data_IF_829238145976
#
_entry.id   IF_829238145976
#
_cell.length_a   1.000
_cell.length_b   1.000
_cell.length_c   1.000
_cell.angle_alpha   90.00
_cell.angle_beta   90.00
_cell.angle_gamma   90.00
#
_symmetry.space_group_name_H-M   'P 1'
#
loop_
_entity.id
_entity.type
_entity.pdbx_description
1 polymer ?
#
# COMPACT_ATOMS: atom_id res chain seq x y z
N UNK A 1 -20.46 15.33 16.77
CA UNK A 1 -19.12 14.67 17.89
C UNK A 1 -18.12 13.82 16.77
N UNK A 2 -17.31 14.65 16.16
CA UNK A 2 -15.90 14.02 15.37
C UNK A 2 -15.04 13.13 16.81
N UNK A 3 -15.60 11.68 16.62
CA UNK A 3 -14.30 11.03 17.15
C UNK A 3 -12.87 11.27 16.35
N UNK A 4 -12.08 11.85 16.49
CA UNK A 4 -10.58 11.65 16.06
C UNK A 4 -9.90 11.03 16.55
N UNK A 5 -9.47 9.80 15.95
CA UNK A 5 -9.20 8.49 16.83
C UNK A 5 -7.75 9.42 17.21
N UNK A 6 -7.54 8.75 17.95
CA UNK A 6 -6.44 9.69 18.86
C UNK A 6 -4.93 8.36 18.15
N UNK A 7 -4.74 8.25 17.07
CA UNK A 7 -3.60 7.55 16.04
C UNK A 7 -2.01 7.91 17.23
N UNK A 8 -1.93 7.36 18.14
CA UNK A 8 -0.14 7.50 17.99
C UNK A 8 0.56 7.13 17.22
N UNK A 9 1.43 7.56 16.06
CA UNK A 9 1.96 7.03 15.34
C UNK A 9 3.52 7.42 15.59
N UNK A 10 4.36 6.18 15.16
CA UNK A 10 5.64 6.56 15.21
C UNK A 10 7.01 6.30 14.00
N UNK A 11 7.40 7.07 13.18
CA UNK A 11 8.83 6.41 12.74
C UNK A 11 10.21 6.48 13.30
N UNK A 12 11.12 5.89 12.88
CA UNK A 12 12.36 6.03 13.36
C UNK A 12 12.85 7.41 12.81
N UNK A 13 13.01 8.41 14.07
CA UNK A 13 14.16 9.21 13.78
C UNK A 13 15.47 9.17 13.68
N UNK A 14 15.87 10.24 12.49
CA UNK A 14 17.40 10.11 12.43
C UNK A 14 18.20 8.82 11.59
N UNK A 15 17.04 7.70 11.18
CA UNK A 15 17.36 6.58 10.53
C UNK A 15 17.12 6.82 9.05
N UNK A 16 18.22 5.69 8.49
CA UNK A 16 17.94 6.24 6.68
C UNK A 16 16.55 4.79 7.14
N UNK A 17 15.20 5.06 6.16
CA UNK A 17 14.56 4.70 5.82
C UNK A 17 14.24 4.82 4.50
N UNK A 18 14.09 3.22 3.41
CA UNK A 18 13.06 3.35 2.13
C UNK A 18 12.07 3.97 2.61
N UNK A 19 11.82 4.76 0.77
CA UNK A 19 10.63 5.43 0.96
C UNK A 19 9.72 5.01 -0.36
N UNK A 20 8.81 4.70 -0.73
CA UNK A 20 7.90 4.17 -1.85
C UNK A 20 7.09 5.85 -2.25
N UNK A 21 7.22 6.03 -3.04
CA UNK A 21 6.51 7.41 -3.60
C UNK A 21 4.97 6.64 -4.28
N UNK A 22 4.05 6.73 -3.58
CA UNK A 22 2.59 6.21 -4.67
C UNK A 22 2.28 6.69 -6.03
N UNK A 23 2.60 6.23 -6.69
CA UNK A 23 2.20 6.34 -8.16
C UNK A 23 0.62 6.14 -8.35
N UNK A 24 -0.20 7.01 -8.58
CA UNK A 24 -1.63 7.06 -8.98
C UNK A 24 -2.34 7.94 -9.44
N UNK A 25 -3.42 7.87 -10.23
CA UNK A 25 -3.43 9.40 -11.11
C UNK A 25 -3.27 10.33 -10.97
N UNK A 26 -2.35 11.04 -12.14
CA UNK A 26 -2.09 12.09 -12.88
C UNK A 26 -1.82 13.36 -11.90
N UNK A 27 -0.75 13.13 -10.98
CA UNK A 27 -0.43 13.00 -9.63
C UNK A 27 -1.26 14.25 -8.67
N UNK A 28 -2.06 13.87 -7.96
CA UNK A 28 -2.65 14.99 -7.06
C UNK A 28 -1.33 16.60 -6.91
N UNK A 29 -0.12 15.58 -7.02
CA UNK A 29 1.00 16.34 -6.35
C UNK A 29 2.03 17.18 -7.57
N UNK A 30 1.26 16.64 -8.37
CA UNK A 30 1.91 17.80 -10.31
C UNK A 30 1.75 18.24 -10.28
N UNK A 31 0.77 19.07 -9.66
CA UNK A 31 0.40 20.38 -9.74
C UNK A 31 0.94 21.85 -8.91
N UNK A 32 1.72 21.25 -7.70
CA UNK A 32 2.41 21.98 -7.15
C UNK A 32 3.73 22.09 -8.21
N UNK A 33 3.12 21.91 -9.30
CA UNK A 33 4.30 22.37 -10.52
C UNK A 33 4.01 24.16 -11.11
N UNK A 34 4.72 25.36 -10.67
CA UNK A 34 5.61 26.17 -11.56
C UNK A 34 7.04 26.21 -11.47
N UNK A 35 7.67 25.41 -12.10
CA UNK A 35 9.91 26.07 -12.30
C UNK A 35 10.11 26.65 -13.74
N UNK A 36 10.25 27.91 -13.68
CA UNK A 36 10.33 28.26 -15.14
C UNK A 36 12.29 28.66 -14.60
N UNK A 37 13.02 28.33 -15.74
CA UNK A 37 14.19 29.17 -15.55
C UNK A 37 14.99 29.57 -16.91
N UNK A 38 14.94 30.31 -17.60
CA UNK A 38 15.48 30.82 -19.09
C UNK A 38 15.52 32.37 -19.30
N UNK A 39 16.74 32.80 -19.47
CA UNK A 39 17.27 34.18 -19.52
C UNK A 39 16.66 35.18 -19.66
N UNK A 40 15.38 35.04 -20.28
CA UNK A 40 14.08 36.54 -21.22
C UNK A 40 13.04 35.92 -21.25
N UNK A 41 12.40 37.32 -20.14
CA UNK A 41 10.98 37.50 -19.88
C UNK A 41 10.07 36.57 -18.39
N UNK A 42 9.91 37.60 -17.73
CA UNK A 42 8.94 37.23 -16.60
C UNK A 42 8.81 36.12 -15.50
N UNK A 43 9.02 36.06 -14.41
CA UNK A 43 9.21 34.99 -13.50
C UNK A 43 7.47 35.24 -12.66
N UNK A 44 6.97 33.71 -12.58
CA UNK A 44 6.04 33.58 -11.67
C UNK A 44 6.40 32.14 -11.03
N UNK A 45 6.39 32.44 -9.72
CA UNK A 45 6.93 31.30 -8.46
C UNK A 45 5.78 31.22 -7.59
N UNK A 46 5.00 30.49 -7.75
CA UNK A 46 3.93 29.83 -6.24
C UNK A 46 5.11 29.32 -5.34
N UNK A 47 5.56 29.54 -4.54
CA UNK A 47 6.35 28.20 -3.81
C UNK A 47 5.01 27.97 -2.69
N UNK A 48 4.63 26.85 -3.18
CA UNK A 48 3.55 26.10 -1.70
C UNK A 48 4.36 24.98 -1.71
N UNK A 49 4.18 24.79 -0.30
CA UNK A 49 4.89 23.04 0.19
C UNK A 49 4.08 21.82 -0.90
N UNK A 50 5.23 21.52 -1.01
CA UNK A 50 4.68 19.84 -1.79
C UNK A 50 4.69 18.49 -0.80
N UNK A 51 3.32 18.27 -0.30
CA UNK A 51 3.19 17.19 0.20
C UNK A 51 3.18 15.94 0.06
N UNK A 52 4.17 14.97 -0.14
CA UNK A 52 4.05 13.64 -1.03
C UNK A 52 3.65 12.40 -0.17
N UNK A 53 2.85 11.64 -1.06
CA UNK A 53 2.26 10.96 -0.01
C UNK A 53 3.45 9.67 -0.16
N UNK A 54 4.08 8.97 0.44
CA UNK A 54 5.31 8.12 0.55
C UNK A 54 4.85 6.85 1.97
N UNK A 55 4.84 5.54 1.39
CA UNK A 55 4.95 4.50 1.74
C UNK A 55 6.43 4.30 2.70
N UNK A 56 6.77 3.89 3.55
CA UNK A 56 7.23 3.50 4.58
C UNK A 56 7.36 2.00 4.84
N UNK A 57 8.08 1.05 3.82
CA UNK A 57 7.43 -0.11 4.22
C UNK A 57 8.41 -1.29 4.60
N UNK A 58 9.51 -0.54 5.61
CA UNK A 58 10.34 -1.23 7.00
C UNK A 58 9.78 -0.85 8.00
N UNK A 59 8.55 0.19 8.52
CA UNK A 59 7.74 0.74 9.20
C UNK A 59 6.05 0.18 9.31
N UNK A 60 5.67 0.11 8.11
CA UNK A 60 4.19 -0.25 7.52
C UNK A 60 3.77 0.87 8.01
N UNK A 61 4.51 1.99 6.88
CA UNK A 61 2.93 3.45 7.58
C UNK A 61 3.00 4.33 5.82
N UNK A 62 1.96 4.69 5.99
CA UNK A 62 2.06 5.94 4.88
C UNK A 62 1.96 7.65 5.41
N UNK A 63 3.10 8.35 4.98
CA UNK A 63 3.30 9.34 5.50
C UNK A 63 2.85 10.28 4.56
N UNK A 64 2.46 11.78 4.68
CA UNK A 64 2.81 13.12 4.13
C UNK A 64 4.79 13.28 3.89
N UNK A 65 5.35 13.61 3.62
CA UNK A 65 6.44 13.66 3.13
C UNK A 65 6.20 15.33 2.66
N UNK A 66 6.70 16.14 3.66
CA UNK A 66 6.79 17.90 2.88
C UNK A 66 8.04 17.87 2.56
N UNK A 67 8.40 18.46 1.09
CA UNK A 67 9.18 19.43 1.01
C UNK A 67 9.06 20.93 0.21
N UNK A 68 10.21 21.27 0.77
CA UNK A 68 10.45 22.86 1.21
C UNK A 68 11.24 23.63 -0.19
N UNK A 69 11.79 22.63 -0.90
CA UNK A 69 12.89 22.78 -1.62
C UNK A 69 12.80 22.29 -3.40
N UNK A 70 12.56 23.04 -4.35
CA UNK A 70 11.91 22.48 -5.61
C UNK A 70 13.03 22.12 -6.53
N UNK A 71 14.38 21.62 -6.13
CA UNK A 71 15.39 20.70 -6.64
C UNK A 71 14.63 19.51 -6.11
N UNK A 72 14.25 19.32 -4.69
CA UNK A 72 13.73 17.94 -4.15
C UNK A 72 12.79 17.56 -4.77
N UNK A 73 11.34 18.23 -4.98
CA UNK A 73 10.29 17.86 -5.53
C UNK A 73 10.78 17.90 -6.89
N UNK A 74 11.62 17.94 -7.70
CA UNK A 74 12.18 17.46 -9.21
C UNK A 74 12.56 16.28 -8.91
N UNK A 75 13.49 15.87 -8.49
CA UNK A 75 14.24 14.57 -8.03
C UNK A 75 13.10 13.50 -8.03
N UNK A 76 12.27 13.85 -6.96
CA UNK A 76 11.04 13.10 -6.54
C UNK A 76 10.37 12.79 -7.59
N UNK A 77 10.00 13.78 -8.51
CA UNK A 77 9.38 13.58 -9.65
C UNK A 77 9.56 12.46 -10.92
N UNK A 78 11.15 12.71 -11.03
CA UNK A 78 11.79 11.91 -12.21
C UNK A 78 11.98 10.69 -11.25
N UNK A 79 12.19 10.18 -10.04
CA UNK A 79 11.65 8.75 -9.44
C UNK A 79 10.29 8.32 -9.20
N UNK A 80 9.63 8.92 -9.87
CA UNK A 80 7.99 8.60 -9.66
C UNK A 80 7.95 8.16 -11.00
N UNK A 81 8.81 8.59 -12.09
CA UNK A 81 8.90 8.34 -13.70
C UNK A 81 9.98 7.53 -13.84
N UNK A 82 10.76 6.94 -13.04
CA UNK A 82 11.62 6.17 -13.38
C UNK A 82 10.74 4.64 -12.74
N UNK A 83 10.91 3.52 -13.59
CA UNK A 83 11.18 2.28 -13.16
C UNK A 83 12.27 1.67 -12.19
N UNK A 84 11.77 0.73 -11.71
CA UNK A 84 12.81 0.10 -10.67
C UNK A 84 14.02 1.14 -9.88
N UNK A 85 13.35 2.14 -9.76
CA UNK A 85 14.38 3.02 -8.47
C UNK A 85 13.45 3.35 -6.71
N UNK A 86 14.17 3.27 -5.74
CA UNK A 86 13.88 3.05 -4.29
C UNK A 86 14.39 4.87 -4.24
N UNK A 87 13.63 5.17 -3.58
CA UNK A 87 14.39 6.42 -2.41
C UNK A 87 15.13 5.92 -1.10
N UNK A 88 15.92 5.89 -0.56
CA UNK A 88 16.74 6.10 0.80
C UNK A 88 16.59 7.68 1.80
N UNK A 89 15.78 7.60 2.54
CA UNK A 89 15.59 9.14 3.05
C UNK A 89 15.91 9.24 4.67
N UNK A 90 16.39 10.47 5.46
CA UNK A 90 16.45 10.23 7.01
C UNK A 90 15.27 11.30 7.32
N UNK A 91 14.09 10.71 8.14
CA UNK A 91 13.45 11.49 7.79
C UNK A 91 13.48 11.89 9.80
N UNK A 92 12.26 13.37 9.88
CA UNK A 92 12.38 13.61 10.89
C UNK A 92 10.82 13.89 11.43
N UNK A 93 10.46 13.63 12.18
CA UNK A 93 9.13 13.88 12.70
C UNK A 93 8.49 14.93 12.76
N UNK A 94 7.90 15.62 12.10
CA UNK A 94 7.27 16.85 12.01
C UNK A 94 6.29 16.90 13.27
N UNK A 95 5.37 16.19 12.60
CA UNK A 95 4.26 16.22 13.65
C UNK A 95 3.49 14.78 13.59
N UNK A 96 3.71 13.90 14.49
CA UNK A 96 2.92 13.01 14.79
C UNK A 96 1.39 12.53 14.55
N UNK A 97 0.51 14.07 15.28
CA UNK A 97 -0.65 13.40 15.19
C UNK A 97 -1.11 13.76 13.84
N UNK A 98 -0.47 13.88 12.49
CA UNK A 98 -1.16 14.04 11.23
C UNK A 98 -0.33 13.10 10.53
N UNK A 99 0.87 12.34 11.28
CA UNK A 99 2.05 11.72 10.16
C UNK A 99 2.34 12.51 9.19
N UNK A 100 3.03 13.46 9.53
CA UNK A 100 3.92 14.76 8.84
C UNK A 100 5.29 14.71 9.15
N UNK A 101 6.05 14.50 8.09
CA UNK A 101 7.36 13.85 8.44
C UNK A 101 8.11 15.06 7.06
N UNK A 102 9.58 15.24 7.38
CA UNK A 102 10.39 16.27 6.62
C UNK A 102 11.52 15.37 6.42
N UNK A 103 12.24 15.59 5.59
CA UNK A 103 13.78 14.69 5.42
C UNK A 103 14.70 16.16 4.98
N UNK A 104 14.49 17.35 5.05
CA UNK A 104 15.29 18.29 5.20
C UNK A 104 16.48 17.78 4.09
N UNK A 105 16.24 17.27 2.63
CA UNK A 105 17.40 16.76 1.81
C UNK A 105 17.93 15.88 2.20
N UNK A 106 17.59 15.28 3.26
CA UNK A 106 18.75 13.99 3.06
C UNK A 106 18.54 12.46 2.84
N UNK A 107 18.37 13.00 1.50
CA UNK A 107 18.04 11.79 0.52
C UNK A 107 18.75 11.01 -0.47
N UNK A 108 19.19 9.60 -0.64
CA UNK A 108 19.54 9.36 -1.50
C UNK A 108 18.48 8.38 -3.09
N UNK A 109 18.80 8.84 -3.87
CA UNK A 109 18.06 7.65 -5.47
C UNK A 109 18.83 6.38 -5.42
N UNK A 110 18.46 5.01 -5.35
CA UNK A 110 19.34 3.81 -5.63
C UNK A 110 18.58 3.20 -6.91
N UNK A 111 18.90 2.77 -7.65
CA UNK A 111 17.87 1.65 -8.83
C UNK A 111 18.17 0.50 -8.15
N UNK A 112 17.30 -0.39 -7.87
CA UNK A 112 16.82 -1.45 -7.27
C UNK A 112 17.65 -2.67 -8.42
N UNK A 113 18.02 -2.83 -9.41
CA UNK A 113 18.71 -3.58 -10.19
C UNK A 113 17.89 -5.18 -9.66
N UNK A 114 18.94 -6.05 -9.32
CA UNK A 114 18.82 -7.78 -9.07
C UNK A 114 17.96 -7.27 -7.48
N UNK A 115 17.65 -6.42 -6.98
CA UNK A 115 16.58 -6.34 -5.34
C UNK A 115 15.08 -5.86 -6.06
N UNK A 116 14.74 -5.94 -7.60
CA UNK A 116 13.41 -5.25 -7.88
C UNK A 116 12.72 -6.39 -7.66
N UNK A 117 12.72 -7.79 -7.96
CA UNK A 117 11.45 -8.65 -7.73
C UNK A 117 11.10 -9.30 -5.96
N UNK A 118 12.75 -8.81 -4.74
CA UNK A 118 12.36 -8.69 -3.61
C UNK A 118 11.43 -7.95 -3.24
N UNK A 119 11.75 -6.55 -3.24
CA UNK A 119 10.97 -5.69 -3.05
C UNK A 119 9.68 -5.53 -3.79
N UNK A 120 9.38 -6.16 -4.97
CA UNK A 120 8.08 -5.58 -5.43
C UNK A 120 6.82 -6.81 -4.75
N UNK A 121 7.60 -7.93 -4.35
CA UNK A 121 6.91 -9.09 -3.84
C UNK A 121 6.83 -8.64 -2.52
N UNK A 122 7.57 -7.91 -1.89
CA UNK A 122 7.37 -7.66 -0.30
C UNK A 122 6.66 -6.92 0.01
N UNK A 123 6.40 -5.84 -1.30
CA UNK A 123 5.22 -4.74 -0.89
C UNK A 123 3.48 -5.23 -1.41
N UNK A 124 3.85 -6.35 -1.80
CA UNK A 124 2.07 -7.21 -2.30
C UNK A 124 2.20 -7.84 -1.28
N UNK A 125 2.98 -8.34 -0.30
CA UNK A 125 2.67 -9.25 1.02
C UNK A 125 2.20 -8.46 1.97
N UNK A 126 3.14 -7.25 2.07
CA UNK A 126 2.50 -5.62 2.96
C UNK A 126 1.32 -5.45 2.48
N UNK A 127 1.28 -5.25 1.40
CA UNK A 127 -0.73 -5.04 1.48
C UNK A 127 -1.54 -6.12 1.09
N UNK A 128 -1.25 -7.23 1.19
CA UNK A 128 -2.19 -8.38 1.45
C UNK A 128 -2.26 -8.88 2.29
N UNK A 129 -1.10 -8.69 3.63
CA UNK A 129 -1.52 -9.34 4.98
C UNK A 129 -2.50 -8.55 5.76
N UNK A 130 -2.30 -7.07 5.28
CA UNK A 130 -2.26 -5.50 5.93
C UNK A 130 -4.12 -4.86 5.38
N UNK A 131 -4.75 -5.89 4.35
CA UNK A 131 -5.82 -5.32 3.94
C UNK A 131 -6.64 -4.63 4.23
N UNK A 132 -7.38 -3.14 3.59
CA UNK A 132 -8.22 -2.67 4.13
C UNK A 132 -9.78 -2.85 3.99
N UNK A 133 -9.87 -2.20 5.48
CA UNK A 133 -11.77 -2.14 5.98
C UNK A 133 -12.29 -1.20 5.23
N UNK A 134 -13.88 -1.72 5.16
CA UNK A 134 -14.85 -1.28 5.74
C UNK A 134 -15.38 -0.53 6.65
N UNK A 135 -15.19 0.96 6.73
CA UNK A 135 -15.97 1.53 7.96
C UNK A 135 -17.40 2.62 7.62
N UNK A 136 -18.64 2.10 7.94
CA UNK A 136 -19.46 3.23 7.43
C UNK A 136 -19.72 3.70 6.37
N UNK A 137 -19.43 3.29 5.11
CA UNK A 137 -18.98 3.21 3.91
C UNK A 137 -17.25 3.96 3.23
N UNK A 138 -16.76 4.21 4.08
CA UNK A 138 -15.23 4.57 3.91
C UNK A 138 -14.51 3.63 4.00
N UNK A 139 -13.82 3.21 2.97
CA UNK A 139 -12.34 2.23 2.66
C UNK A 139 -11.17 2.63 3.23
N UNK A 140 -10.51 2.03 4.15
CA UNK A 140 -9.46 2.71 4.90
C UNK A 140 -8.66 1.46 5.57
N UNK A 141 -6.98 1.61 5.40
CA UNK A 141 -5.95 0.37 6.02
C UNK A 141 -5.73 1.61 6.76
N UNK A 142 -6.19 1.08 8.07
CA UNK A 142 -5.43 1.78 9.67
C UNK A 142 -3.25 1.86 9.46
N UNK A 143 -3.09 1.34 8.47
CA UNK A 143 -1.41 1.51 8.07
C UNK A 143 -1.25 2.61 7.24
N UNK A 144 -1.93 2.63 5.98
CA UNK A 144 -1.68 3.67 5.06
C UNK A 144 -3.06 4.77 4.84
N UNK A 145 -2.52 5.79 5.77
CA UNK A 145 -3.42 7.00 5.74
C UNK A 145 -2.67 8.41 6.23
N UNK A 146 -3.23 9.33 6.16
CA UNK A 146 -2.99 10.56 6.32
C UNK A 146 -3.64 11.93 6.12
N UNK A 147 -3.25 13.12 6.77
CA UNK A 147 -4.55 14.15 6.42
C UNK A 147 -3.91 15.04 5.06
N UNK A 148 -5.23 15.30 4.50
CA UNK A 148 -4.37 15.87 3.41
C UNK A 148 -5.63 17.08 3.04
N UNK A 149 -4.88 18.08 2.99
CA UNK A 149 -5.37 19.54 2.81
C UNK A 149 -4.55 20.45 1.76
N UNK A 150 -5.46 21.75 0.78
CA UNK A 150 -5.17 21.97 -0.11
C UNK A 150 -5.84 23.34 -0.26
N UNK A 151 -5.09 24.28 1.03
CA UNK A 151 -6.23 25.91 1.44
C UNK A 151 -5.90 26.96 0.00
N UNK A 152 -5.80 26.89 -1.42
CA UNK A 152 -5.96 27.41 -2.45
C UNK A 152 -7.47 28.06 -2.66
N UNK A 153 -6.96 28.90 -3.72
CA UNK A 153 -8.26 29.61 -4.25
C UNK A 153 -9.47 28.88 -4.27
N UNK A 154 -9.60 27.63 -4.37
CA UNK A 154 -10.44 25.94 -4.39
C UNK A 154 -9.60 25.35 -3.21
N UNK A 155 -10.21 25.46 -1.92
CA UNK A 155 -10.03 24.17 -0.88
C UNK A 155 -10.08 23.17 -1.04
N UNK A 156 -9.69 22.14 -0.92
CA UNK A 156 -9.82 20.56 -0.38
C UNK A 156 -9.08 20.38 0.73
N UNK A 157 -9.81 19.37 1.60
CA UNK A 157 -9.55 18.64 2.81
C UNK A 157 -10.03 17.26 2.95
N UNK A 158 -9.52 16.45 3.04
CA UNK A 158 -9.47 14.70 3.49
C UNK A 158 -8.76 13.74 4.40
N UNK A 159 -9.38 13.42 4.84
CA UNK A 159 -8.90 11.63 5.36
C UNK A 159 -8.25 10.91 4.12
N UNK A 160 -6.67 10.92 3.45
CA UNK A 160 -6.15 10.14 2.43
C UNK A 160 -5.70 8.58 2.79
N UNK A 161 -6.57 8.10 2.06
CA UNK A 161 -5.85 6.59 2.37
C UNK A 161 -5.47 5.73 1.00
N UNK A 162 -4.32 4.73 1.49
CA UNK A 162 -4.08 4.18 0.23
C UNK A 162 -4.50 2.90 0.54
N UNK A 163 -5.52 2.26 -0.19
CA UNK A 163 -6.05 1.27 -0.18
C UNK A 163 -6.17 -0.17 -1.36
N UNK A 164 -5.87 -1.30 -0.44
CA UNK A 164 -5.91 -2.44 -0.96
C UNK A 164 -7.08 -3.39 -0.71
N UNK A 165 -8.36 -4.12 -1.09
CA UNK A 165 -8.96 -4.56 -0.23
C UNK A 165 -9.54 -5.36 -2.04
N UNK A 166 -10.82 -6.24 -1.81
CA UNK A 166 -11.45 -7.05 -2.94
C UNK A 166 -12.61 -6.55 -3.01
N UNK A 167 -13.45 -6.10 -4.47
CA UNK A 167 -14.68 -5.97 -5.08
C UNK A 167 -15.13 -7.14 -5.89
N UNK A 168 -16.58 -7.32 -5.71
CA UNK A 168 -17.26 -7.50 -6.57
C UNK A 168 -17.47 -6.81 -7.44
N UNK A 169 -17.12 -7.15 -9.30
CA UNK A 169 -17.41 -5.61 -10.26
C UNK A 169 -18.98 -6.37 -10.51
N UNK A 170 -19.57 -5.83 -11.43
CA UNK A 170 -20.69 -5.68 -12.51
C UNK A 170 -20.61 -4.88 -13.38
N UNK A 171 -19.82 -4.72 -14.39
CA UNK A 171 -19.97 -4.03 -15.78
C UNK A 171 -21.08 -3.39 -16.07
N UNK A 172 -22.22 -3.94 -15.60
CA UNK A 172 -23.64 -3.27 -16.30
C UNK A 172 -23.63 -2.17 -15.21
N UNK A 173 -23.16 -1.82 -14.18
CA UNK A 173 -23.21 -0.99 -13.29
C UNK A 173 -23.01 0.48 -14.30
N UNK A 174 -21.61 0.24 -14.75
CA UNK A 174 -21.31 0.96 -15.36
C UNK A 174 -21.91 1.82 -16.43
N UNK A 175 -23.10 1.19 -17.05
CA UNK A 175 -24.38 1.99 -17.92
C UNK A 175 -25.01 3.18 -17.08
N UNK A 176 -25.38 2.58 -16.25
CA UNK A 176 -25.72 3.79 -15.31
C UNK A 176 -25.16 4.43 -14.60
N UNK A 177 -24.09 4.77 -14.46
CA UNK A 177 -23.15 5.53 -13.91
C UNK A 177 -23.26 6.97 -13.88
N UNK A 178 -23.05 7.67 -12.81
CA UNK A 178 -23.17 8.95 -12.93
C UNK A 178 -21.36 9.74 -13.48
N UNK A 179 -21.11 10.66 -14.14
CA UNK A 179 -19.99 11.40 -14.51
C UNK A 179 -20.03 12.42 -13.25
N UNK A 180 -19.19 12.81 -12.76
CA UNK A 180 -18.66 13.39 -11.45
C UNK A 180 -17.52 13.84 -11.86
N UNK A 181 -17.19 15.37 -11.22
CA UNK A 181 -15.87 16.11 -11.38
C UNK A 181 -15.55 16.02 -9.96
N UNK A 182 -14.62 15.58 -9.61
CA UNK A 182 -13.81 15.74 -8.40
C UNK A 182 -12.70 16.40 -8.36
N UNK A 183 -12.37 17.41 -7.36
CA UNK A 183 -10.98 18.50 -7.11
C UNK A 183 -9.87 18.30 -5.96
N UNK A 184 -9.05 17.66 -6.31
CA UNK A 184 -7.70 17.46 -5.82
C UNK A 184 -6.60 18.19 -5.82
N UNK A 185 -7.30 19.63 -6.23
CA UNK A 185 -6.22 20.94 -6.68
C UNK A 185 -6.47 20.73 -8.75
N UNK A 186 -6.77 19.96 -8.72
CA UNK A 186 -7.16 19.47 -10.29
C UNK A 186 -8.68 18.51 -10.59
N UNK A 187 -9.46 19.38 -11.41
CA UNK A 187 -10.82 18.92 -11.93
C UNK A 187 -10.42 17.41 -12.51
N UNK A 188 -10.63 16.41 -11.64
CA UNK A 188 -10.56 14.93 -11.88
C UNK A 188 -12.11 14.65 -12.23
N UNK A 189 -11.82 14.11 -14.15
CA UNK A 189 -13.25 13.40 -14.38
C UNK A 189 -13.90 12.07 -13.88
N UNK A 190 -14.44 11.69 -13.13
CA UNK A 190 -14.97 10.32 -12.21
C UNK A 190 -15.79 9.63 -12.88
N UNK A 191 -16.14 8.54 -13.12
CA UNK A 191 -17.65 8.05 -13.28
C UNK A 191 -17.60 6.71 -11.65
N UNK A 192 -19.16 7.08 -11.20
CA UNK A 192 -19.24 6.73 -9.85
C UNK A 192 -19.89 5.33 -10.01
N UNK A 193 -20.00 4.36 -9.86
CA UNK A 193 -20.62 3.11 -10.02
C UNK A 193 -20.51 2.52 -8.48
N UNK A 194 -21.87 1.58 -8.18
CA UNK A 194 -21.86 1.24 -7.11
C UNK A 194 -21.76 -0.69 -6.82
N UNK A 195 -20.74 -0.90 -6.09
CA UNK A 195 -20.52 -2.40 -6.53
C UNK A 195 -20.15 -2.91 -5.23
N UNK A 196 -19.86 -4.20 -4.98
CA UNK A 196 -19.83 -4.61 -3.65
C UNK A 196 -18.31 -5.18 -3.64
N UNK A 197 -18.50 -4.41 -1.91
CA UNK A 197 -16.68 -5.21 -0.87
C UNK A 197 -17.10 -5.80 -0.31
N UNK A 198 -16.22 -6.79 -0.67
CA UNK A 198 -16.28 -8.43 -0.24
C UNK A 198 -15.07 -8.61 1.13
N UNK A 199 -15.86 -9.03 2.33
CA UNK A 199 -15.22 -9.12 3.23
C UNK A 199 -15.89 -10.70 4.21
N UNK A 200 -14.73 -11.54 4.38
CA UNK A 200 -14.50 -12.86 4.99
C UNK A 200 -14.89 -12.70 6.68
N UNK A 201 -15.70 -13.08 7.42
CA UNK A 201 -15.80 -12.71 8.89
C UNK A 201 -15.31 -14.40 9.23
N UNK A 202 -14.86 -13.80 10.95
CA UNK A 202 -13.85 -14.77 11.82
C UNK A 202 -14.95 -16.38 11.35
N UNK A 203 -15.83 -16.63 10.60
CA UNK A 203 -16.39 -17.90 10.58
C UNK A 203 -16.18 -18.67 9.69
N UNK A 204 -15.59 -17.98 8.62
CA UNK A 204 -15.50 -18.13 7.22
C UNK A 204 -16.69 -17.66 6.54
N UNK A 205 -17.59 -17.01 6.48
CA UNK A 205 -18.42 -16.71 5.78
C UNK A 205 -17.98 -15.50 5.04
N UNK A 206 -18.42 -15.27 3.92
CA UNK A 206 -18.23 -13.86 2.14
C UNK A 206 -19.88 -13.29 2.83
N UNK A 207 -19.27 -11.79 3.56
CA UNK A 207 -20.28 -10.61 3.03
C UNK A 207 -19.72 -10.29 1.92
N UNK A 208 -21.10 -9.54 1.45
CA UNK A 208 -20.74 -8.43 0.46
C UNK A 208 -21.63 -7.33 0.93
N UNK A 209 -20.85 -6.04 0.72
CA UNK A 209 -21.44 -4.98 1.29
C UNK A 209 -21.41 -3.53 0.00
N UNK A 210 -22.63 -3.04 -0.17
CA UNK A 210 -22.38 -2.07 -1.13
C UNK A 210 -21.48 -0.75 -0.77
N UNK A 211 -21.26 -0.30 -2.06
CA UNK A 211 -19.49 0.66 -1.76
C UNK A 211 -20.02 1.32 -2.81
N UNK A 212 -19.46 2.69 -3.34
CA UNK A 212 -19.39 3.29 -3.92
C UNK A 212 -18.05 2.93 -4.52
N UNK A 213 -18.04 2.75 -5.84
CA UNK A 213 -16.06 3.18 -6.74
C UNK A 213 -16.14 4.19 -7.54
N UNK A 214 -15.15 4.67 -7.61
CA UNK A 214 -15.31 5.61 -8.72
C UNK A 214 -13.83 5.70 -9.20
N UNK A 215 -13.68 6.31 -10.55
CA UNK A 215 -13.07 5.28 -11.71
C UNK A 215 -12.50 6.69 -12.71
N UNK A 216 -11.10 6.86 -13.23
CA UNK A 216 -11.10 8.23 -13.97
C UNK A 216 -11.67 7.81 -15.10
N UNK A 217 -12.76 8.72 -15.80
CA UNK A 217 -12.92 8.92 -17.57
C UNK A 217 -12.21 7.90 -18.10
N UNK A 218 -10.97 8.55 -18.52
CA UNK A 218 -10.57 8.37 -19.39
C UNK A 218 -9.68 6.56 -18.99
N UNK A 219 -9.10 6.11 -18.22
CA UNK A 219 -9.11 5.02 -17.85
C UNK A 219 -9.69 3.56 -17.76
N UNK A 220 -11.16 3.86 -18.32
CA UNK A 220 -11.87 2.68 -17.99
C UNK A 220 -12.06 2.26 -19.15
N UNK A 221 -11.79 0.95 -19.77
CA UNK A 221 -12.27 0.37 -20.63
C UNK A 221 -13.59 -0.46 -20.05
N UNK A 222 -14.50 -0.26 -19.85
CA UNK A 222 -15.58 -1.22 -19.53
C UNK A 222 -15.89 -2.30 -20.31
N UNK A 223 -15.46 -2.45 -21.83
CA UNK A 223 -15.70 -3.58 -22.73
C UNK A 223 -14.96 -4.36 -22.54
N UNK A 224 -13.85 -4.23 -21.94
CA UNK A 224 -12.78 -5.89 -21.72
C UNK A 224 -13.43 -5.72 -20.05
N UNK A 225 -13.97 -5.64 -19.23
CA UNK A 225 -14.34 -5.81 -18.29
C UNK A 225 -15.44 -7.37 -17.89
N UNK A 226 -14.89 -8.35 -17.13
CA UNK A 226 -15.80 -9.64 -16.83
C UNK A 226 -16.36 -8.93 -15.65
N UNK A 227 -17.56 -9.75 -15.42
CA UNK A 227 -18.29 -10.17 -14.08
C UNK A 227 -17.34 -10.54 -13.16
N UNK A 228 -16.84 -10.46 -12.28
CA UNK A 228 -16.43 -11.45 -11.15
C UNK A 228 -15.25 -10.33 -10.21
N UNK A 229 -14.81 -11.23 -9.09
CA UNK A 229 -14.01 -10.45 -7.92
C UNK A 229 -12.30 -9.93 -8.50
N UNK A 230 -12.37 -8.57 -7.70
CA UNK A 230 -11.28 -7.90 -8.46
C UNK A 230 -10.23 -7.95 -7.28
N UNK A 231 -8.84 -7.86 -7.16
CA UNK A 231 -8.27 -7.07 -6.23
C UNK A 231 -8.34 -5.63 -6.57
N UNK A 232 -8.53 -4.71 -5.80
CA UNK A 232 -8.54 -3.27 -6.19
C UNK A 232 -7.52 -2.17 -5.41
N UNK A 233 -6.66 -1.51 -6.15
CA UNK A 233 -5.88 -0.47 -5.44
C UNK A 233 -6.81 1.08 -5.72
N UNK A 234 -6.43 1.25 -4.82
CA UNK A 234 -7.59 2.82 -4.61
C UNK A 234 -6.98 3.75 -3.76
N UNK A 235 -6.94 4.90 -4.29
CA UNK A 235 -6.46 6.17 -3.47
C UNK A 235 -7.94 6.25 -2.93
N UNK A 236 -8.42 6.51 -1.41
CA UNK A 236 -9.49 6.70 -0.71
C UNK A 236 -9.36 8.65 0.02
N UNK A 237 -10.18 8.92 -0.67
CA UNK A 237 -10.34 10.73 -0.03
C UNK A 237 -12.01 10.32 0.90
N UNK A 238 -11.38 10.54 2.09
CA UNK A 238 -12.48 10.30 3.06
C UNK A 238 -13.04 11.21 4.09
N UNK A 239 -14.21 11.77 4.12
CA UNK A 239 -14.93 12.90 4.07
C UNK A 239 -14.65 14.07 3.96
N UNK A 240 -14.07 13.61 2.66
CA UNK A 240 -13.89 14.96 0.89
C UNK A 240 -14.66 16.25 1.63
N UNK A 241 -14.05 17.07 1.97
CA UNK A 241 -14.87 18.14 1.83
C UNK A 241 -13.86 19.45 0.83
N UNK A 242 -14.90 20.22 -0.37
CA UNK A 242 -14.44 21.10 -0.93
C UNK A 242 -15.46 22.34 -1.07
N UNK A 243 -14.70 23.65 -1.52
CA UNK A 243 -15.61 24.65 -2.21
C UNK A 243 -15.49 24.87 -3.54
N UNK A 244 -14.99 24.22 -4.66
CA UNK A 244 -14.84 24.44 -5.79
C UNK A 244 -16.57 23.72 -6.30
N UNK A 245 -17.02 25.03 -6.98
CA UNK A 245 -18.74 25.09 -7.57
C UNK A 245 -18.70 23.77 -7.79
N UNK A 246 -18.17 23.51 -8.70
CA UNK A 246 -18.40 22.04 -9.30
C UNK A 246 -18.36 20.57 -9.10
N UNK A 247 -17.55 20.77 -8.17
CA UNK A 247 -17.02 19.72 -6.76
C UNK A 247 -18.16 19.47 -6.03
N UNK A 248 -18.70 20.22 -5.13
CA UNK A 248 -19.53 20.50 -3.95
C UNK A 248 -20.15 19.53 -3.75
N UNK A 249 -20.97 18.82 -4.83
CA UNK A 249 -21.87 17.46 -4.54
C UNK A 249 -21.19 16.55 -4.11
N UNK A 250 -20.22 16.60 -4.23
CA UNK A 250 -19.29 15.33 -3.88
C UNK A 250 -18.26 15.45 -2.16
N UNK A 251 -19.02 17.00 -1.42
CA UNK A 251 -18.54 17.50 -0.38
C UNK A 251 -18.96 16.50 0.83
N UNK A 252 -18.11 16.08 1.49
CA UNK A 252 -19.08 15.27 2.60
C UNK A 252 -18.89 13.89 2.48
N UNK A 253 -18.42 13.47 1.34
CA UNK A 253 -19.02 11.92 0.73
C UNK A 253 -17.37 11.30 0.76
N UNK A 254 -17.13 9.88 1.01
CA UNK A 254 -16.06 9.41 0.54
C UNK A 254 -15.96 8.57 -0.66
N UNK A 255 -14.99 8.98 -1.20
CA UNK A 255 -14.27 9.35 -2.68
C UNK A 255 -13.41 8.07 -2.31
N UNK A 256 -13.80 6.56 -3.44
CA UNK A 256 -13.10 5.73 -3.83
C UNK A 256 -12.94 5.29 -5.23
N UNK A 257 -11.19 6.00 -5.39
CA UNK A 257 -10.56 6.20 -6.91
C UNK A 257 -9.48 5.08 -6.94
N UNK A 258 -10.23 4.37 -7.76
CA UNK A 258 -9.72 2.88 -7.97
C UNK A 258 -8.65 3.18 -9.02
N UNK A 259 -7.56 3.00 -8.92
CA UNK A 259 -6.66 3.21 -10.03
C UNK A 259 -5.85 2.30 -11.23
N UNK A 260 -6.13 0.88 -10.18
CA UNK A 260 -5.36 -0.28 -10.57
C UNK A 260 -6.63 -1.47 -10.33
N UNK A 261 -6.93 -2.51 -11.04
CA UNK A 261 -7.64 -3.49 -10.70
C UNK A 261 -7.30 -4.52 -11.29
N UNK A 262 -7.07 -6.39 -11.05
CA UNK A 262 -7.26 -7.13 -11.71
C UNK A 262 -7.66 -8.73 -11.25
N UNK A 263 -8.53 -8.98 -12.07
CA UNK A 263 -9.27 -10.10 -12.21
C UNK A 263 -8.52 -11.07 -10.54
N UNK A 264 -9.23 -11.95 -9.60
CA UNK A 264 -9.05 -12.60 -8.55
C UNK A 264 -8.13 -13.53 -9.76
N UNK A 265 -6.67 -14.26 -9.49
CA UNK A 265 -6.38 -15.61 -10.35
C UNK A 265 -6.50 -16.33 -9.09
N UNK A 266 -7.33 -17.70 -9.21
CA UNK A 266 -7.55 -18.23 -8.03
C UNK A 266 -6.25 -18.94 -7.16
N UNK A 267 -5.28 -18.76 -7.07
CA UNK A 267 -4.02 -18.58 -6.07
C UNK A 267 -4.85 -18.25 -4.64
N UNK A 268 -3.90 -19.23 -4.14
CA UNK A 268 -3.87 -19.01 -2.61
C UNK A 268 -3.23 -17.99 -2.25
N UNK A 269 -2.36 -17.26 -3.20
CA UNK A 269 -2.08 -16.06 -2.42
C UNK A 269 -3.16 -14.80 -2.41
N UNK A 270 -4.03 -14.94 -3.62
CA UNK A 270 -4.92 -13.73 -4.06
C UNK A 270 -5.97 -13.66 -3.11
N UNK A 271 -5.89 -15.11 -2.32
CA UNK A 271 -6.65 -15.37 -1.53
C UNK A 271 -6.89 -14.50 0.07
N UNK A 272 -5.64 -14.55 -0.08
CA UNK A 272 -4.97 -13.87 1.58
C UNK A 272 -5.76 -12.29 1.95
N UNK A 273 -5.42 -11.55 0.95
CA UNK A 273 -6.84 -10.16 1.52
C UNK A 273 -8.08 -10.76 2.12
N UNK A 274 -8.87 -11.90 1.37
CA UNK A 274 -9.87 -12.29 1.64
C UNK A 274 -10.11 -13.01 3.16
N UNK A 275 -8.90 -12.73 3.37
CA UNK A 275 -8.95 -13.47 4.83
C UNK A 275 -8.79 -12.96 6.35
N UNK A 276 -8.69 -11.32 5.57
CA UNK A 276 -8.91 -10.29 6.69
C UNK A 276 -10.22 -10.49 7.72
N UNK A 277 -9.67 -10.92 9.35
CA UNK A 277 -8.87 -10.15 9.92
C UNK A 277 -7.98 -11.15 10.68
N UNK A 278 -8.00 -12.56 10.29
CA UNK A 278 -6.83 -13.65 11.04
C UNK A 278 -5.11 -12.88 10.66
N UNK A 279 -5.11 -12.16 9.91
CA UNK A 279 -3.74 -12.01 9.40
C UNK A 279 -2.60 -11.61 10.37
N UNK A 280 -3.27 -10.59 11.34
CA UNK A 280 -2.24 -9.77 12.11
C UNK A 280 -2.50 -9.55 13.84
N UNK A 281 -1.93 -10.13 14.08
CA UNK A 281 -1.69 -10.08 15.73
C UNK A 281 -0.23 -9.80 15.99
N UNK A 282 0.53 -8.34 16.03
CA UNK A 282 0.88 -7.53 15.93
C UNK A 282 2.22 -8.07 16.75
N UNK A 283 1.81 -8.46 17.67
CA UNK A 283 2.43 -9.31 19.38
C UNK A 283 3.66 -11.36 18.49
N UNK A 284 3.02 -11.57 17.24
CA UNK A 284 3.49 -12.82 16.51
C UNK A 284 4.07 -12.03 15.38
N UNK A 285 4.37 -10.74 15.07
CA UNK A 285 5.17 -10.00 13.55
C UNK A 285 6.54 -10.20 14.18
N UNK A 286 7.22 -11.38 14.20
CA UNK A 286 9.17 -11.25 14.66
C UNK A 286 9.32 -11.18 12.79
N UNK A 287 10.29 -12.04 12.80
CA UNK A 287 10.91 -12.31 11.63
C UNK A 287 10.31 -13.36 10.49
N UNK A 288 8.62 -13.46 10.68
CA UNK A 288 7.37 -14.32 10.00
C UNK A 288 6.38 -13.37 10.59
N UNK A 289 5.75 -13.04 9.60
CA UNK A 289 3.81 -13.53 9.34
C UNK A 289 3.39 -14.62 9.62
N UNK A 290 3.06 -15.10 10.33
CA UNK A 290 2.36 -16.70 10.48
C UNK A 290 0.78 -16.28 10.84
N UNK A 291 -0.20 -17.14 10.55
CA UNK A 291 -1.38 -17.53 10.60
C UNK A 291 -2.16 -18.77 9.74
N UNK A 292 -3.08 -18.97 10.56
CA UNK A 292 -3.35 -20.36 10.33
C UNK A 292 -5.18 -20.36 10.09
N UNK A 293 -5.90 -20.89 8.66
CA UNK A 293 -7.40 -20.48 8.66
C UNK A 293 -8.04 -22.16 8.35
N UNK A 294 -9.33 -22.78 9.21
CA UNK A 294 -9.38 -24.11 8.43
C UNK A 294 -9.81 -24.29 7.22
N UNK A 295 -9.27 -25.59 6.61
CA UNK A 295 -9.14 -25.83 5.37
C UNK A 295 -10.55 -25.33 4.47
N UNK A 296 -11.59 -25.69 5.51
CA UNK A 296 -12.80 -25.37 4.66
C UNK A 296 -13.68 -24.28 4.81
N UNK A 297 -12.96 -23.51 5.26
CA UNK A 297 -12.97 -21.86 4.79
C UNK A 297 -12.46 -21.80 3.47
N UNK A 298 -11.42 -22.18 3.05
CA UNK A 298 -10.73 -21.55 2.05
C UNK A 298 -11.58 -22.51 0.95
N UNK A 299 -11.57 -23.60 1.33
CA UNK A 299 -12.53 -24.20 0.19
C UNK A 299 -13.63 -23.56 -0.62
N UNK A 300 -14.19 -22.79 0.70
CA UNK A 300 -15.88 -21.95 0.33
C UNK A 300 -15.38 -21.08 -0.92
N UNK A 301 -14.33 -20.41 -0.31
CA UNK A 301 -14.15 -19.08 -1.15
C UNK A 301 -13.49 -19.75 -2.15
N UNK A 302 -12.44 -20.64 -2.62
CA UNK A 302 -12.27 -21.35 -3.77
C UNK A 302 -13.30 -21.53 -4.60
N UNK A 303 -14.56 -22.43 -4.20
CA UNK A 303 -15.60 -23.25 -4.85
C UNK A 303 -16.91 -21.63 -5.61
N UNK A 304 -16.50 -20.20 -4.33
CA UNK A 304 -17.15 -19.29 -5.20
C UNK A 304 -16.65 -18.60 -6.02
N UNK A 305 -15.70 -18.38 -6.35
CA UNK A 305 -14.90 -17.94 -7.22
C UNK A 305 -14.72 -18.49 -8.68
N UNK A 306 -14.55 -20.00 -8.45
CA UNK A 306 -14.85 -20.97 -9.38
C UNK A 306 -15.90 -20.89 -10.51
N UNK A 307 -17.30 -20.33 -9.42
CA UNK A 307 -18.52 -19.83 -10.13
C UNK A 307 -18.51 -19.05 -10.81
N UNK A 308 -17.68 -17.93 -11.00
CA UNK A 308 -17.74 -16.43 -11.45
C UNK A 308 -16.59 -16.40 -12.76
N UNK A 309 -15.38 -17.04 -12.13
CA UNK A 309 -14.39 -17.21 -13.45
C UNK A 309 -13.99 -18.15 -13.98
N UNK A 310 -14.39 -19.29 -13.68
CA UNK A 310 -14.41 -20.09 -14.39
C UNK A 310 -13.04 -21.31 -13.73
N UNK A 311 -12.53 -22.83 -14.28
CA UNK A 311 -11.86 -23.18 -13.23
C UNK A 311 -10.37 -23.01 -14.65
N UNK A 312 -9.58 -22.18 -13.46
CA UNK A 312 -8.07 -21.92 -14.07
C UNK A 312 -7.29 -23.35 -14.08
N UNK A 313 -6.44 -22.60 -15.17
CA UNK A 313 -5.30 -23.98 -15.42
C UNK A 313 -4.27 -24.08 -14.39
N UNK A 314 -3.86 -25.09 -14.09
CA UNK A 314 -2.76 -25.35 -13.54
C UNK A 314 -1.23 -24.90 -13.12
N UNK A 315 -0.66 -24.69 -14.52
CA UNK A 315 0.11 -24.06 -15.27
C UNK A 315 0.47 -22.59 -14.58
N UNK A 316 -0.68 -21.87 -14.82
CA UNK A 316 -1.39 -20.91 -14.07
C UNK A 316 -0.61 -20.30 -13.04
N UNK A 317 -1.26 -21.10 -12.24
CA UNK A 317 -1.09 -20.87 -10.92
C UNK A 317 0.31 -21.68 -9.98
N UNK A 318 0.54 -22.26 -10.13
CA UNK A 318 2.09 -22.50 -10.50
C UNK A 318 2.85 -21.82 -11.05
N UNK A 319 2.72 -21.11 -12.08
CA UNK A 319 4.23 -19.82 -12.17
C UNK A 319 3.67 -18.92 -11.32
N UNK A 320 2.32 -18.98 -10.93
CA UNK A 320 2.32 -17.55 -9.96
C UNK A 320 2.82 -18.00 -8.80
N UNK A 321 2.89 -18.82 -8.25
CA UNK A 321 3.13 -19.40 -6.22
C UNK A 321 4.45 -19.54 -6.82
N UNK A 322 5.16 -19.34 -8.00
CA UNK A 322 6.62 -19.34 -7.89
C UNK A 322 7.03 -17.93 -7.79
N UNK A 323 6.60 -17.12 -8.03
CA UNK A 323 6.76 -15.49 -7.80
C UNK A 323 6.99 -15.35 -6.72
N UNK A 324 6.46 -15.84 -5.33
CA UNK A 324 6.64 -15.63 -4.11
C UNK A 324 6.88 -16.72 -3.29
N UNK A 325 8.23 -17.52 -4.42
CA UNK A 325 8.90 -18.49 -3.68
C UNK A 325 10.40 -18.09 -3.34
N UNK A 326 10.59 -18.26 -1.77
CA UNK A 326 11.59 -17.35 -0.76
C UNK A 326 11.01 -16.70 0.20
N UNK A 327 9.82 -16.12 0.03
CA UNK A 327 8.94 -15.07 0.68
C UNK A 327 7.83 -15.00 1.42
N UNK A 328 7.37 -16.25 0.60
CA UNK A 328 5.88 -16.49 1.78
C UNK A 328 5.50 -18.38 1.59
N UNK A 329 5.03 -18.66 1.94
CA UNK A 329 5.08 -20.46 1.74
C UNK A 329 3.57 -20.48 1.76
N UNK A 330 2.41 -21.86 1.62
CA UNK A 330 1.86 -22.43 2.13
C UNK A 330 1.44 -23.55 2.20
N UNK A 331 1.43 -24.25 3.62
CA UNK A 331 1.42 -25.29 3.37
C UNK A 331 -0.52 -25.51 4.04
N UNK A 332 -0.54 -26.92 3.84
CA UNK A 332 -2.15 -27.67 3.97
C UNK A 332 -1.57 -28.47 5.09
N UNK A 333 -2.48 -28.84 6.14
CA UNK A 333 -2.72 -30.11 6.74
C UNK A 333 -4.51 -30.56 7.21
N UNK A 334 -4.12 -31.85 7.51
CA UNK A 334 -5.79 -32.24 7.06
C UNK A 334 -6.99 -30.75 7.31
N UNK A 335 -6.86 -30.32 8.25
CA UNK A 335 -8.08 -29.53 8.83
C UNK A 335 -7.36 -27.83 9.01
N UNK A 336 -6.45 -27.74 8.41
CA UNK A 336 -5.80 -26.47 8.46
C UNK A 336 -5.15 -25.99 6.87
N UNK A 337 -5.11 -24.83 6.66
CA UNK A 337 -4.41 -24.25 5.75
C UNK A 337 -3.17 -22.94 6.13
N UNK A 338 -1.98 -22.85 6.54
CA UNK A 338 -1.14 -22.76 7.43
C UNK A 338 -0.46 -21.48 6.03
N UNK A 339 -0.58 -19.97 6.08
CA UNK A 339 0.24 -19.20 5.33
C UNK A 339 1.59 -18.69 6.48
N UNK A 340 2.79 -18.76 5.99
CA UNK A 340 3.67 -18.26 6.18
C UNK A 340 4.71 -17.40 5.31
N UNK A 341 4.43 -16.08 5.37
CA UNK A 341 5.53 -15.14 5.14
C UNK A 341 7.01 -14.32 5.80
N UNK A 342 7.60 -13.81 5.05
CA UNK A 342 8.75 -12.96 6.13
C UNK A 342 8.32 -11.96 6.39
N UNK A 343 8.32 -11.39 7.27
CA UNK A 343 8.19 -9.76 7.77
C UNK A 343 8.76 -8.90 6.68
N UNK A 344 7.65 -8.31 6.22
CA UNK A 344 8.03 -6.85 5.17
C UNK A 344 8.77 -5.85 6.03
N UNK A 345 8.62 -5.73 7.06
CA UNK A 345 9.90 -5.38 7.65
C UNK A 345 11.68 -5.54 7.26
N UNK A 346 11.53 -6.80 7.49
CA UNK A 346 12.93 -7.45 7.39
C UNK A 346 13.57 -7.27 5.80
N UNK A 347 12.54 -8.01 5.24
CA UNK A 347 13.29 -7.71 3.81
C UNK A 347 13.53 -6.30 3.01
N UNK A 348 12.58 -5.75 3.54
CA UNK A 348 13.00 -4.10 3.06
C UNK A 348 14.24 -3.30 4.06
N UNK A 349 14.83 -3.96 4.89
CA UNK A 349 15.79 -3.14 5.87
C UNK A 349 16.74 -3.90 5.27
N UNK A 350 16.92 -5.28 4.69
CA UNK A 350 17.91 -6.04 3.79
C UNK A 350 18.26 -5.46 2.65
N UNK A 351 16.88 -4.90 2.45
CA UNK A 351 16.79 -4.16 0.40
C UNK A 351 17.22 -3.34 0.80
N UNK A 352 17.55 -2.11 2.01
CA UNK A 352 18.11 -0.86 1.98
C UNK A 352 19.49 -0.90 2.63
N UNK A 353 19.93 -2.36 3.39
CA UNK A 353 21.41 -2.18 3.56
C UNK A 353 21.78 -2.82 2.58
N UNK A 354 21.89 -3.86 1.32
CA UNK A 354 22.09 -3.80 -0.35
C UNK A 354 22.22 -2.97 -0.39
N UNK A 355 21.58 -2.10 -0.84
CA UNK A 355 21.49 -0.43 -1.79
C UNK A 355 22.93 0.33 -0.65
N UNK A 356 23.06 0.67 0.04
CA UNK A 356 23.60 1.14 1.31
C UNK A 356 24.85 1.54 1.05
N UNK A 357 25.93 0.34 0.79
CA UNK A 357 27.11 0.18 0.42
C UNK A 357 27.88 -0.77 0.32
N UNK A 358 29.03 -0.41 0.34
CA UNK A 358 30.31 -1.93 0.07
C UNK A 358 30.54 -2.37 1.27
N UNK A 359 30.21 -2.21 2.41
CA UNK A 359 30.42 -3.10 3.79
C UNK A 359 30.36 -4.54 3.66
N UNK A 360 30.91 -4.96 4.50
CA UNK A 360 30.66 -6.71 4.75
C UNK A 360 28.88 -7.11 4.85
N UNK A 361 28.29 -6.04 6.06
CA UNK A 361 27.09 -6.10 6.22
C UNK A 361 25.79 -6.41 5.10
N UNK A 362 26.47 -4.93 3.87
CA UNK A 362 25.59 -4.95 3.02
C UNK A 362 25.96 -5.79 2.24
N UNK A 363 27.18 -6.58 1.91
CA UNK A 363 27.21 -7.24 0.49
C UNK A 363 26.77 -8.86 1.57
N UNK A 364 26.50 -8.76 2.69
CA UNK A 364 25.56 -10.42 3.54
C UNK A 364 24.13 -10.02 3.15
N UNK A 365 23.66 -8.79 3.69
CA UNK A 365 22.07 -8.51 3.29
C UNK A 365 21.89 -9.07 1.44
N UNK A 366 22.73 -8.27 0.44
CA UNK A 366 22.39 -9.11 -0.72
C UNK A 366 22.33 -10.38 -1.01
N UNK A 367 23.50 -11.02 -0.90
CA UNK A 367 23.84 -12.29 -0.65
C UNK A 367 22.18 -13.13 -0.27
N UNK A 368 21.92 -12.45 0.95
CA UNK A 368 20.61 -13.30 1.91
C UNK A 368 19.28 -13.26 1.20
N UNK A 369 19.03 -11.90 0.60
CA UNK A 369 18.10 -11.77 -0.35
C UNK A 369 17.93 -13.03 -2.07
N UNK A 370 19.09 -13.25 -2.17
CA UNK A 370 18.81 -14.11 -3.28
C UNK A 370 19.36 -15.51 -2.80
N UNK A 371 18.17 -15.96 -1.65
CA UNK A 371 18.41 -17.19 -0.82
C UNK A 371 16.83 -17.26 -0.85
N UNK A 372 16.64 -18.60 -0.20
CA UNK A 372 15.27 -19.32 0.34
C UNK A 372 14.90 -18.46 1.79
N UNK A 373 14.60 -17.61 1.46
CA UNK A 373 14.72 -16.84 3.22
C UNK A 373 14.20 -17.14 4.05
N UNK A 374 13.13 -17.35 3.75
CA UNK A 374 11.96 -18.56 4.49
C UNK A 374 12.74 -20.25 5.08
N UNK A 375 13.17 -20.75 3.97
CA UNK A 375 14.39 -21.82 4.60
C UNK A 375 15.24 -21.73 5.26
N UNK A 376 15.70 -20.51 5.25
CA UNK A 376 17.02 -20.06 5.93
C UNK A 376 16.78 -19.90 7.66
N UNK A 377 15.77 -18.72 7.26
CA UNK A 377 15.27 -18.54 8.53
C UNK A 377 14.71 -19.76 9.55
N UNK A 378 14.15 -20.69 9.12
CA UNK A 378 13.54 -21.92 9.39
C UNK A 378 14.16 -23.19 10.34
N UNK A 379 15.40 -23.18 9.12
CA UNK A 379 16.51 -24.01 9.42
C UNK A 379 17.74 -24.46 10.25
N UNK A 380 17.86 -22.89 10.12
CA UNK A 380 19.18 -22.43 10.97
C UNK A 380 18.76 -21.69 12.23
N UNK A 381 19.42 -22.00 13.38
CA UNK A 381 19.62 -21.28 14.23
C UNK A 381 20.11 -19.68 14.05
N UNK A 382 19.65 -18.81 14.14
CA UNK A 382 19.84 -17.90 13.28
C UNK A 382 21.33 -17.40 14.52
N UNK A 383 21.38 -17.43 15.25
CA UNK A 383 22.18 -17.30 16.47
C UNK A 383 23.69 -17.75 16.30
N UNK A 384 23.88 -18.73 15.07
CA UNK A 384 25.09 -19.84 14.47
C UNK A 384 25.37 -19.13 13.21
N UNK A 385 24.88 -18.53 12.36
CA UNK A 385 24.96 -18.02 10.99
C UNK A 385 25.02 -16.63 11.12
N UNK A 386 26.57 -16.54 11.22
CA UNK A 386 27.35 -15.42 11.48
C UNK A 386 26.65 -13.94 10.30
N UNK A 387 26.70 -14.25 9.06
CA UNK A 387 26.04 -14.00 7.87
C UNK A 387 24.78 -13.20 8.22
N UNK A 388 23.76 -14.08 8.62
CA UNK A 388 23.02 -13.70 8.76
C UNK A 388 22.69 -12.55 10.19
N UNK A 389 23.38 -12.91 11.00
CA UNK A 389 23.24 -12.40 11.81
C UNK A 389 23.91 -10.51 11.66
N UNK A 390 24.81 -10.68 10.96
CA UNK A 390 25.96 -9.17 10.49
C UNK A 390 24.66 -8.42 9.52
N UNK A 391 24.09 -9.19 8.97
CA UNK A 391 22.65 -8.76 7.29
C UNK A 391 21.45 -8.16 8.64
N UNK A 392 21.12 -8.99 9.26
CA UNK A 392 19.95 -8.52 10.39
C UNK A 392 20.53 -7.75 11.41
N UNK A 393 21.43 -7.43 11.67
CA UNK A 393 21.75 -6.23 12.82
C UNK A 393 21.30 -5.37 12.82
N UNK A 394 20.33 -4.93 13.92
CA UNK A 394 19.52 -3.45 13.59
C UNK A 394 17.94 -3.19 13.47
N UNK A 395 17.81 -4.67 12.83
CA UNK A 395 16.20 -5.20 12.30
C UNK A 395 14.96 -5.05 13.36
N UNK A 396 15.50 -5.09 14.54
CA UNK A 396 14.47 -5.17 15.78
C UNK A 396 13.51 -3.92 16.41
N UNK A 397 14.54 -2.64 15.68
CA UNK A 397 14.12 -1.44 15.95
C UNK A 397 12.90 -1.17 14.60
N UNK A 398 12.73 -1.50 13.66
CA UNK A 398 11.87 -1.25 12.52
C UNK A 398 10.57 -2.00 12.77
N UNK A 399 11.01 -3.81 13.22
CA UNK A 399 10.08 -4.76 13.36
C UNK A 399 8.83 -4.27 14.98
N UNK A 400 9.79 -3.81 15.53
CA UNK A 400 8.91 -2.77 16.61
C UNK A 400 8.36 -1.67 16.68
N UNK A 401 8.32 -0.90 15.54
CA UNK A 401 7.98 0.20 15.01
C UNK A 401 6.88 -0.24 14.28
N UNK A 402 6.97 -1.49 13.46
CA UNK A 402 5.45 -1.98 12.51
C UNK A 402 4.62 -2.31 13.40
N UNK A 403 5.27 -3.07 14.71
CA UNK A 403 4.27 -3.65 15.62
C UNK A 403 3.54 -2.47 16.59
N UNK A 404 3.70 -1.99 17.07
CA UNK A 404 2.90 -0.17 17.31
C UNK A 404 2.24 0.27 16.16
N UNK A 405 2.66 0.29 14.67
CA UNK A 405 1.55 0.88 13.50
C UNK A 405 0.83 -0.13 13.65
N UNK A 406 0.93 -1.41 13.59
CA UNK A 406 -0.02 -1.99 13.21
C UNK A 406 -1.17 -2.71 14.57
N UNK A 407 -0.78 -2.58 15.80
CA UNK A 407 -1.41 -2.59 17.25
C UNK A 407 -2.73 -1.89 16.99
N UNK A 408 -2.44 -0.50 16.30
CA UNK A 408 -3.51 0.25 16.21
C UNK A 408 -4.89 0.35 15.13
N UNK A 409 -4.47 -0.90 14.55
CA UNK A 409 -5.91 -1.70 13.79
C UNK A 409 -6.54 -1.89 14.52
N UNK A 410 -6.19 -2.40 16.46
CA UNK A 410 -7.15 -2.81 16.62
C UNK A 410 -8.15 -2.26 17.17
N UNK A 411 -8.02 -1.12 17.80
CA UNK A 411 -9.01 0.19 18.80
C UNK A 411 -9.94 0.66 17.45
N UNK A 412 -10.12 0.54 16.33
CA UNK A 412 -11.23 0.92 15.44
C UNK A 412 -12.48 -0.01 16.34
N UNK A 413 -13.18 0.98 16.60
CA UNK A 413 -14.34 0.67 16.82
C UNK A 413 -15.55 -0.51 16.21
N UNK A 414 -15.78 -1.57 16.39
CA UNK A 414 -16.43 -2.23 15.45
C UNK A 414 -18.12 -2.09 14.74
#
# INVERSE_FOLDING_TARGET
MSIQPQFQWTVPERLEILATPIRGVGSIFERFKIIKFGKTEEETMPVHWFNMPVYLPEVGSLISLDTTVGGIARDFFDLISQRNTVMILKLYNLDPHYRRAVSWGNYSIKELGRLDRAYTITLYIDFVTTPSQLWRSSIFSPLRWFYLEDRRDYFFRSIYSWNVFIAFIDPENFKTSKKHMLWIGEPARIVTTKEKFIQLLPDGTVRAENIFLSFKEDDIRIEDMEKGYYICFAESFNDYLTNHPKAYYLSRKNINLVSVFYPVVHSPYDIVPFLSPYFINPEKMDFFVKFSVPSASITRILQRFEKFEGIQGGAQLESYAQLFKGFAKISKNQDKMTFVAINPSLVMFLIKKALSGKDIQCQYAGKILDLNLIEKLENENPEQDIELLMAIAGVGEFIEIRKRNTSFSKSIPK
#
